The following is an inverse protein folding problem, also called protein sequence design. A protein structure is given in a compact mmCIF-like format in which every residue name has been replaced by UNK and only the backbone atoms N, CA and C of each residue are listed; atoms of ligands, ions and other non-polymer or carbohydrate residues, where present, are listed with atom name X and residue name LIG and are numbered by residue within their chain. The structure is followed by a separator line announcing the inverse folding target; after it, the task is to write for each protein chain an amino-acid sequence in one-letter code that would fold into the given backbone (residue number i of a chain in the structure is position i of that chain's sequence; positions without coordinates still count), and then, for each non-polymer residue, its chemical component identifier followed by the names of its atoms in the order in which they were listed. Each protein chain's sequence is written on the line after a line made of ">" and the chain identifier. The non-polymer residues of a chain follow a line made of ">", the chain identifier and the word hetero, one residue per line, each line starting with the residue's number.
data_IF_569127613597
#
_entry.id   IF_569127613597
#
_cell.length_a   1.000
_cell.length_b   1.000
_cell.length_c   1.000
_cell.angle_alpha   90.00
_cell.angle_beta   90.00
_cell.angle_gamma   90.00
#
_symmetry.space_group_name_H-M   'P 1'
#
loop_
_entity.id
_entity.type
_entity.pdbx_description
1 polymer ?
#
# COMPACT_ATOMS: atom_id res chain seq x y z
N UNK A 1 -20.87 -30.06 6.24
CA UNK A 1 -21.75 -28.48 5.70
C UNK A 1 -21.40 -27.44 7.11
N UNK A 2 -21.32 -27.97 8.09
CA UNK A 2 -20.80 -27.38 9.38
C UNK A 2 -19.70 -26.31 9.31
N UNK A 3 -18.42 -26.86 8.03
CA UNK A 3 -17.51 -26.26 8.01
C UNK A 3 -17.28 -24.90 6.87
N UNK A 4 -18.31 -25.21 6.04
CA UNK A 4 -18.92 -24.61 5.20
C UNK A 4 -19.85 -22.98 5.78
N UNK A 5 -20.81 -23.37 6.62
CA UNK A 5 -20.88 -22.37 7.53
C UNK A 5 -20.40 -21.33 8.30
N UNK A 6 -18.94 -22.23 8.78
CA UNK A 6 -18.00 -21.30 9.86
C UNK A 6 -17.42 -20.58 8.64
N UNK A 7 -16.62 -21.09 7.71
CA UNK A 7 -16.14 -20.00 6.33
C UNK A 7 -16.87 -18.85 6.23
N UNK A 8 -18.25 -19.19 6.08
CA UNK A 8 -19.44 -17.81 5.56
C UNK A 8 -19.86 -17.41 6.44
N UNK A 9 -19.47 -17.55 7.89
CA UNK A 9 -19.64 -16.70 9.24
C UNK A 9 -18.59 -15.84 9.19
N UNK A 10 -17.08 -16.49 9.43
CA UNK A 10 -15.84 -15.79 9.54
C UNK A 10 -15.94 -14.70 8.05
N UNK A 11 -16.07 -14.74 6.64
CA UNK A 11 -16.04 -14.35 5.76
C UNK A 11 -16.96 -12.73 6.00
N UNK A 12 -17.93 -13.16 6.28
CA UNK A 12 -18.59 -12.66 6.93
C UNK A 12 -19.08 -10.84 7.77
N UNK A 13 -18.28 -11.92 8.82
CA UNK A 13 -17.79 -10.67 9.75
C UNK A 13 -16.38 -10.43 9.44
N UNK A 14 -15.52 -11.15 8.43
CA UNK A 14 -14.24 -9.90 8.18
C UNK A 14 -14.80 -8.48 7.59
N UNK A 15 -15.84 -9.25 6.49
CA UNK A 15 -16.34 -7.81 5.81
C UNK A 15 -17.01 -6.95 6.09
N UNK A 16 -17.91 -7.45 7.36
CA UNK A 16 -18.26 -6.31 8.56
C UNK A 16 -17.23 -5.25 8.82
N UNK A 17 -16.03 -5.39 9.25
CA UNK A 17 -15.38 -5.29 10.07
C UNK A 17 -14.77 -4.31 9.02
N UNK A 18 -13.77 -4.94 8.26
CA UNK A 18 -13.23 -4.02 7.08
C UNK A 18 -14.13 -2.86 6.32
N UNK A 19 -15.43 -3.12 6.42
CA UNK A 19 -16.22 -1.86 6.19
C UNK A 19 -16.60 -1.09 7.20
N UNK A 20 -16.53 -1.29 8.32
CA UNK A 20 -16.91 -0.12 9.46
C UNK A 20 -14.94 0.79 9.68
N UNK A 21 -14.05 -0.32 9.14
CA UNK A 21 -12.55 0.31 9.44
C UNK A 21 -12.62 1.40 7.95
N UNK A 22 -13.30 1.32 6.84
CA UNK A 22 -13.05 2.36 6.03
C UNK A 22 -13.91 3.45 6.27
N UNK A 23 -15.30 3.24 6.57
CA UNK A 23 -16.61 3.99 7.10
C UNK A 23 -15.67 5.23 7.77
N UNK A 24 -15.14 4.57 9.14
CA UNK A 24 -14.42 5.11 9.99
C UNK A 24 -12.89 6.23 9.81
N UNK A 25 -12.55 5.25 8.64
CA UNK A 25 -10.98 6.16 7.93
C UNK A 25 -11.62 7.04 6.78
N UNK A 26 -12.86 7.18 5.95
CA UNK A 26 -13.38 7.98 5.73
C UNK A 26 -13.91 9.28 6.21
N UNK A 27 -15.08 8.97 7.00
CA UNK A 27 -15.49 9.78 7.31
C UNK A 27 -15.01 10.34 9.28
N UNK A 28 -13.90 10.40 9.74
CA UNK A 28 -12.86 10.64 11.23
C UNK A 28 -11.79 10.77 11.05
N UNK A 29 -11.23 10.16 9.89
CA UNK A 29 -9.64 10.45 9.79
C UNK A 29 -9.76 11.51 9.05
N UNK A 30 -9.32 13.07 9.32
CA UNK A 30 -8.60 14.24 8.71
C UNK A 30 -7.62 13.70 7.94
N UNK A 31 -8.13 14.33 6.57
CA UNK A 31 -7.24 13.62 5.08
C UNK A 31 -6.08 14.49 5.43
N UNK A 32 -4.79 13.26 5.53
CA UNK A 32 -3.15 13.43 5.71
C UNK A 32 -2.99 12.69 7.31
N UNK A 33 -3.86 11.91 7.45
CA UNK A 33 -3.19 10.82 8.46
C UNK A 33 -2.82 9.57 7.77
N UNK A 34 -1.21 9.53 8.08
CA UNK A 34 0.17 8.86 7.43
C UNK A 34 -0.79 7.30 7.60
N UNK A 35 -1.49 6.71 6.65
CA UNK A 35 -1.95 5.56 6.48
C UNK A 35 -0.83 4.30 6.91
N UNK A 36 -0.53 3.53 7.46
CA UNK A 36 0.47 2.61 7.41
C UNK A 36 0.15 1.74 6.12
N UNK A 37 -0.57 1.87 5.22
CA UNK A 37 -0.73 1.24 4.25
C UNK A 37 0.07 2.10 2.71
N UNK A 38 -0.20 3.02 3.16
CA UNK A 38 0.74 4.20 2.74
C UNK A 38 2.22 4.10 2.67
N UNK A 39 2.13 4.32 3.57
CA UNK A 39 3.84 4.36 4.07
C UNK A 39 4.66 2.81 4.14
N UNK A 40 3.99 1.49 3.84
CA UNK A 40 4.56 0.23 3.57
C UNK A 40 4.34 0.11 1.91
N UNK A 41 3.84 1.12 1.31
CA UNK A 41 3.41 1.38 -0.60
C UNK A 41 4.82 1.67 -0.85
N UNK A 42 4.94 3.12 -0.37
CA UNK A 42 5.89 3.76 -0.52
C UNK A 42 7.08 3.40 -0.14
N UNK A 43 7.16 2.67 0.94
CA UNK A 43 8.61 1.91 1.54
C UNK A 43 9.22 0.65 0.73
N UNK A 44 7.88 0.26 0.41
CA UNK A 44 8.47 -1.23 -0.29
C UNK A 44 8.59 -0.81 -1.92
N UNK A 45 8.08 -0.12 -2.49
CA UNK A 45 8.61 1.10 -3.89
C UNK A 45 10.12 1.07 -3.85
N UNK A 46 10.27 2.46 -2.43
CA UNK A 46 11.86 2.48 -2.35
C UNK A 46 12.59 1.75 -2.34
N UNK A 47 12.91 0.75 -1.49
CA UNK A 47 13.50 -0.55 -1.86
C UNK A 47 13.81 -1.32 -3.09
N UNK A 48 12.73 -1.32 -3.69
CA UNK A 48 12.96 -1.96 -5.21
C UNK A 48 13.44 -1.13 -5.98
N UNK A 49 13.24 0.08 -5.75
CA UNK A 49 14.24 1.11 -6.89
C UNK A 49 15.53 1.28 -6.54
N UNK A 50 15.86 1.46 -4.82
CA UNK A 50 17.17 1.48 -4.17
C UNK A 50 17.95 0.03 -4.67
N UNK A 51 17.21 -1.05 -4.95
CA UNK A 51 17.80 -2.54 -5.38
C UNK A 51 18.26 -1.74 -7.00
N UNK A 52 17.56 -1.40 -7.45
CA UNK A 52 18.06 -1.15 -8.85
C UNK A 52 18.87 -0.40 -9.17
N UNK A 53 18.90 0.97 -7.91
CA UNK A 53 20.14 1.92 -8.05
C UNK A 53 21.59 1.47 -7.56
N UNK A 54 21.09 0.54 -6.73
CA UNK A 54 22.74 0.03 -6.59
C UNK A 54 23.22 -0.78 -7.92
N UNK A 55 23.06 -1.61 -8.62
CA UNK A 55 23.35 -1.66 -10.23
C UNK A 55 23.92 -0.59 -10.61
N UNK A 56 23.05 0.69 -10.45
CA UNK A 56 23.95 2.01 -11.81
C UNK A 56 25.53 1.93 -11.37
N UNK A 57 25.85 2.54 -12.49
CA UNK A 57 27.49 2.83 -12.65
C UNK A 57 27.71 4.01 -12.39
N UNK A 58 27.18 4.88 -12.52
CA UNK A 58 26.99 6.71 -12.18
C UNK A 58 26.33 7.37 -11.65
N UNK A 59 26.36 8.26 -10.84
CA UNK A 59 25.22 9.50 -10.25
C UNK A 59 24.17 9.46 -11.17
N UNK A 60 24.12 9.77 -12.40
CA UNK A 60 23.36 10.31 -13.81
C UNK A 60 22.25 9.19 -13.80
N UNK A 61 23.06 8.19 -13.85
CA UNK A 61 22.25 6.13 -13.71
C UNK A 61 20.97 6.21 -12.53
N UNK A 62 21.49 6.59 -11.60
CA UNK A 62 20.95 6.28 -9.79
C UNK A 62 19.86 6.93 -10.07
N UNK A 63 19.95 8.53 -10.40
CA UNK A 63 19.59 9.67 -10.54
C UNK A 63 18.12 9.11 -11.50
N UNK A 64 18.24 8.89 -12.75
CA UNK A 64 17.50 8.44 -13.82
C UNK A 64 16.76 7.03 -13.13
N UNK A 65 17.25 6.38 -12.57
CA UNK A 65 16.46 5.48 -12.17
C UNK A 65 15.56 6.14 -10.79
N UNK A 66 15.60 6.69 -10.04
CA UNK A 66 15.24 7.44 -8.58
C UNK A 66 14.01 8.27 -9.34
N UNK A 67 14.00 8.72 -10.47
CA UNK A 67 13.11 9.28 -10.87
C UNK A 67 11.82 9.04 -11.15
N UNK A 68 11.78 7.55 -11.38
CA UNK A 68 10.82 7.03 -11.82
C UNK A 68 9.87 6.00 -10.31
N UNK A 69 10.55 6.37 -8.91
CA UNK A 69 10.25 6.22 -7.96
C UNK A 69 8.72 6.71 -7.49
N UNK A 70 8.65 8.41 -7.14
CA UNK A 70 7.49 8.80 -6.89
C UNK A 70 6.56 9.32 -7.92
N UNK A 71 6.45 9.10 -9.50
CA UNK A 71 5.50 8.43 -10.20
C UNK A 71 4.48 7.42 -9.74
N UNK A 72 5.38 6.12 -10.29
CA UNK A 72 5.46 4.91 -9.66
C UNK A 72 4.58 4.56 -8.18
N UNK A 73 4.99 4.91 -7.31
CA UNK A 73 4.71 4.76 -5.77
C UNK A 73 3.04 5.58 -6.01
N UNK A 74 3.00 6.74 -6.61
CA UNK A 74 1.64 7.60 -6.69
C UNK A 74 0.72 6.30 -7.32
N UNK A 75 0.89 6.16 -8.53
CA UNK A 75 0.18 4.91 -9.11
C UNK A 75 -0.59 3.95 -8.49
N UNK A 76 0.42 3.46 -7.79
CA UNK A 76 0.52 2.32 -7.14
C UNK A 76 -0.55 2.68 -5.39
N UNK A 77 -0.97 3.85 -5.59
CA UNK A 77 -1.84 4.26 -4.05
C UNK A 77 -3.15 3.90 -4.51
N UNK A 78 -3.81 3.25 -3.27
CA UNK A 78 -5.43 2.93 -3.16
C UNK A 78 -6.03 4.42 -3.55
N UNK A 79 -6.91 4.23 -4.62
CA UNK A 79 -7.67 5.71 -4.54
C UNK A 79 -8.87 6.04 -3.51
#
# INVERSE_FOLDING_TARGET
>A
MMFVRIIVGLTGLALVVMTVVAAVKTFVLPRGVNVWLTQTIFHGINKLFRLRAKKAKSYEEVDRVMAMYAPLALVMMPA
#
